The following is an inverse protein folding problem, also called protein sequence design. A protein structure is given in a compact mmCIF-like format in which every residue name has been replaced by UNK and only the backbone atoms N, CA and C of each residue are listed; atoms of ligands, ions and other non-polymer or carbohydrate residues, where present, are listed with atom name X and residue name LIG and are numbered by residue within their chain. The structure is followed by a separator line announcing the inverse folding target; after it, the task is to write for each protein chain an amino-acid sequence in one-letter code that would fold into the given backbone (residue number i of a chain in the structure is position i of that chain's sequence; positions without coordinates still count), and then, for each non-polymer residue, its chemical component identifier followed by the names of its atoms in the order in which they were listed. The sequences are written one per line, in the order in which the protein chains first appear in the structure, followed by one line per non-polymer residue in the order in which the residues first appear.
data_IF_458330608769
#
_entry.id   IF_458330608769
#
_cell.length_a   1.000
_cell.length_b   1.000
_cell.length_c   1.000
_cell.angle_alpha   90.00
_cell.angle_beta   90.00
_cell.angle_gamma   90.00
#
_symmetry.space_group_name_H-M   'P 1'
#
loop_
_entity.id
_entity.type
_entity.pdbx_description
1 polymer ?
#
# COMPACT_ATOMS: atom_id res chain seq x y z
N UNK A 1 -27.33 20.28 -53.68
CA UNK A 1 -27.70 18.96 -52.94
C UNK A 1 -26.53 17.81 -52.68
N UNK A 2 -26.38 17.43 -54.08
CA UNK A 2 -25.41 15.83 -53.88
C UNK A 2 -24.01 16.19 -53.32
N UNK A 3 -23.15 17.26 -53.41
CA UNK A 3 -21.91 17.26 -52.61
C UNK A 3 -22.08 17.69 -51.07
N UNK A 4 -23.07 18.35 -50.38
CA UNK A 4 -23.21 18.38 -48.93
C UNK A 4 -23.60 16.92 -48.51
N UNK A 5 -24.19 15.88 -49.35
CA UNK A 5 -24.15 14.59 -48.32
C UNK A 5 -23.06 13.63 -48.35
N UNK A 6 -22.53 14.32 -49.14
CA UNK A 6 -21.16 13.42 -49.77
C UNK A 6 -19.92 13.69 -48.42
N UNK A 7 -20.13 14.58 -48.28
CA UNK A 7 -18.99 15.37 -47.17
C UNK A 7 -19.57 15.07 -45.88
N UNK A 8 -20.91 14.69 -45.43
CA UNK A 8 -21.24 14.58 -44.21
C UNK A 8 -20.87 13.28 -43.76
N UNK A 9 -21.11 12.43 -45.06
CA UNK A 9 -21.11 10.36 -44.90
C UNK A 9 -19.23 11.02 -44.73
N UNK A 10 -18.39 11.41 -45.57
CA UNK A 10 -17.00 11.65 -45.28
C UNK A 10 -16.43 11.68 -43.63
N UNK A 11 -17.52 12.87 -43.09
CA UNK A 11 -17.29 12.82 -41.78
C UNK A 11 -17.06 12.03 -41.08
N UNK A 12 -18.55 11.45 -41.04
CA UNK A 12 -18.84 10.50 -40.14
C UNK A 12 -17.85 9.01 -40.16
N UNK A 13 -17.70 8.81 -41.23
CA UNK A 13 -16.38 7.66 -41.50
C UNK A 13 -15.61 8.17 -40.81
N UNK A 14 -15.05 9.27 -41.15
CA UNK A 14 -13.45 9.74 -40.55
C UNK A 14 -13.57 9.69 -38.89
N UNK A 15 -14.43 9.75 -38.15
CA UNK A 15 -15.16 9.81 -36.85
C UNK A 15 -15.61 8.48 -36.38
N UNK A 16 -16.00 7.88 -36.99
CA UNK A 16 -16.07 5.81 -36.34
C UNK A 16 -14.69 5.88 -36.43
N UNK A 17 -13.69 6.04 -37.70
CA UNK A 17 -12.37 5.26 -37.47
C UNK A 17 -11.43 5.79 -36.39
N UNK A 18 -11.61 6.91 -36.28
CA UNK A 18 -10.79 7.32 -34.42
C UNK A 18 -11.68 6.94 -33.48
N UNK A 19 -12.70 6.66 -33.60
CA UNK A 19 -12.90 5.63 -32.57
C UNK A 19 -12.70 4.23 -32.48
N UNK A 20 -13.00 3.42 -33.63
CA UNK A 20 -12.05 2.42 -33.46
C UNK A 20 -10.86 2.01 -32.85
N UNK A 21 -10.01 3.05 -33.03
CA UNK A 21 -8.49 2.94 -32.76
C UNK A 21 -8.45 3.79 -31.52
N UNK A 22 -9.18 4.25 -30.60
CA UNK A 22 -9.25 3.97 -28.72
C UNK A 22 -8.59 2.41 -28.70
N UNK A 23 -6.99 2.31 -28.41
CA UNK A 23 -7.44 0.81 -28.33
C UNK A 23 -7.29 0.98 -26.49
N UNK A 24 -7.56 -0.19 -26.24
CA UNK A 24 -7.79 -0.09 -24.65
C UNK A 24 -5.81 -0.71 -24.10
N UNK A 25 -5.14 0.03 -23.75
CA UNK A 25 -4.63 0.25 -23.47
C UNK A 25 -4.38 -0.18 -22.21
N UNK A 26 -5.06 -0.73 -21.34
CA UNK A 26 -5.24 -1.15 -20.21
C UNK A 26 -5.54 -2.62 -20.22
N UNK A 27 -6.47 -3.38 -21.34
CA UNK A 27 -6.73 -4.13 -21.79
C UNK A 27 -5.51 -4.95 -22.08
N UNK A 28 -4.79 -4.34 -22.95
CA UNK A 28 -3.45 -4.81 -23.28
C UNK A 28 -2.40 -4.91 -22.74
N UNK A 29 -2.44 -4.13 -21.91
CA UNK A 29 -1.21 -4.27 -20.55
C UNK A 29 -1.59 -5.00 -19.42
N UNK A 30 -3.08 -5.44 -19.00
CA UNK A 30 -3.37 -6.77 -18.47
C UNK A 30 -2.54 -7.94 -19.17
N UNK A 31 -3.24 -8.21 -20.51
CA UNK A 31 -2.97 -9.44 -21.24
C UNK A 31 -1.38 -9.41 -21.44
N UNK A 32 -0.67 -8.52 -21.05
CA UNK A 32 1.03 -8.66 -21.59
C UNK A 32 1.52 -9.17 -20.33
N UNK A 33 0.79 -8.17 -18.99
CA UNK A 33 1.52 -8.40 -17.68
C UNK A 33 1.08 -10.55 -17.47
N UNK A 34 0.14 -11.08 -18.17
CA UNK A 34 -0.76 -12.27 -17.53
C UNK A 34 0.01 -13.54 -18.98
N UNK A 35 0.44 -12.97 -19.99
CA UNK A 35 1.78 -13.76 -20.86
C UNK A 35 2.86 -14.04 -19.93
N UNK A 36 3.45 -12.64 -19.58
CA UNK A 36 4.89 -12.80 -19.15
C UNK A 36 5.52 -12.92 -17.82
N UNK A 37 4.37 -13.15 -16.78
CA UNK A 37 4.26 -13.08 -15.48
C UNK A 37 3.72 -15.01 -15.28
N UNK A 38 5.09 -15.56 -14.91
CA UNK A 38 4.68 -17.31 -14.35
C UNK A 38 4.30 -17.60 -12.78
N UNK A 39 3.52 -17.80 -12.00
CA UNK A 39 3.66 -17.97 -10.48
C UNK A 39 4.55 -19.05 -10.20
N UNK A 40 5.44 -18.42 -9.03
CA UNK A 40 6.56 -19.23 -8.54
C UNK A 40 6.64 -18.73 -7.02
N UNK A 41 6.69 -19.63 -6.25
CA UNK A 41 6.64 -19.98 -5.23
C UNK A 41 5.31 -19.19 -4.51
N UNK A 42 5.72 -18.44 -3.35
CA UNK A 42 4.66 -17.52 -3.33
C UNK A 42 4.37 -16.19 -4.36
N UNK A 43 4.94 -15.70 -4.97
CA UNK A 43 4.36 -15.13 -5.90
C UNK A 43 3.07 -15.61 -6.88
N UNK A 44 2.23 -15.44 -6.92
CA UNK A 44 1.07 -16.78 -7.65
C UNK A 44 0.10 -15.26 -8.71
N UNK A 45 -0.37 -15.75 -9.23
CA UNK A 45 -1.47 -14.94 -10.41
C UNK A 45 -2.10 -13.57 -9.95
N UNK A 46 -2.49 -14.11 -8.45
CA UNK A 46 -3.36 -13.07 -8.13
C UNK A 46 -3.13 -11.55 -7.58
N UNK A 47 -1.66 -11.96 -7.47
CA UNK A 47 -0.81 -10.55 -7.94
C UNK A 47 -1.02 -9.49 -8.55
N UNK A 48 -1.11 -10.21 -10.12
CA UNK A 48 -1.39 -9.23 -11.06
C UNK A 48 -3.44 -9.05 -10.99
N UNK A 49 -3.90 -8.73 -9.81
CA UNK A 49 -5.37 -8.16 -9.86
C UNK A 49 -5.20 -7.90 -9.15
N UNK A 50 -6.44 -6.44 -9.58
CA UNK A 50 -6.71 -5.41 -8.57
C UNK A 50 -7.66 -6.29 -7.35
N UNK A 51 -7.22 -5.99 -6.20
CA UNK A 51 -8.70 -6.15 -5.48
C UNK A 51 -10.05 -5.39 -5.33
N UNK A 52 -10.83 -5.43 -4.78
CA UNK A 52 -12.22 -4.85 -4.72
C UNK A 52 -12.13 -2.62 -4.62
N UNK A 53 -11.33 -2.68 -3.70
CA UNK A 53 -10.88 -0.99 -2.56
C UNK A 53 -9.77 -0.88 -3.72
N UNK A 54 -9.15 -1.60 -4.51
CA UNK A 54 -7.74 -0.81 -5.92
C UNK A 54 -8.70 -0.04 -6.72
N UNK A 55 -9.38 -1.19 -7.18
CA UNK A 55 -10.10 -0.94 -8.30
C UNK A 55 -11.27 0.13 -7.78
N UNK A 56 -11.93 0.45 -7.36
CA UNK A 56 -12.08 1.69 -6.95
C UNK A 56 -12.08 2.81 -7.00
N UNK A 57 -10.41 2.90 -6.02
CA UNK A 57 -9.52 3.95 -6.05
C UNK A 57 -8.96 4.23 -7.19
N UNK A 58 -9.16 3.41 -8.21
CA UNK A 58 -8.45 3.64 -9.37
C UNK A 58 -9.60 4.32 -10.09
N UNK A 59 -10.51 3.98 -10.82
CA UNK A 59 -12.08 3.70 -10.96
C UNK A 59 -12.26 5.90 -10.85
N UNK A 60 -11.92 5.88 -9.61
CA UNK A 60 -12.43 7.30 -9.12
C UNK A 60 -11.72 8.53 -8.57
N UNK A 61 -10.42 7.92 -9.08
CA UNK A 61 -9.39 8.41 -9.08
C UNK A 61 -9.25 9.39 -7.58
N UNK A 62 -8.73 8.00 -6.36
CA UNK A 62 -8.57 8.13 -5.06
C UNK A 62 -9.67 9.11 -4.53
N UNK A 63 -11.02 9.58 -5.76
CA UNK A 63 -12.31 10.36 -4.54
C UNK A 63 -13.46 9.33 -4.77
N UNK A 64 -13.68 8.04 -4.72
CA UNK A 64 -14.86 7.58 -4.65
C UNK A 64 -15.59 8.01 -3.88
N UNK A 65 -17.37 7.51 -4.19
CA UNK A 65 -18.83 8.22 -3.28
C UNK A 65 -18.61 7.95 -1.52
N UNK A 66 -18.76 9.36 -0.68
CA UNK A 66 -18.42 9.02 0.30
C UNK A 66 -19.10 7.93 1.04
N UNK A 67 -20.26 7.46 0.86
CA UNK A 67 -21.06 6.28 1.77
C UNK A 67 -20.26 4.76 1.13
N UNK A 68 -19.56 4.54 -0.23
CA UNK A 68 -19.52 3.32 -0.49
C UNK A 68 -17.98 3.61 0.18
N UNK A 69 -16.95 4.63 -0.27
CA UNK A 69 -16.33 4.73 0.74
C UNK A 69 -16.22 4.35 2.63
N UNK A 70 -16.80 4.50 2.86
CA UNK A 70 -17.51 4.52 4.30
C UNK A 70 -17.24 2.94 4.86
N UNK A 71 -18.36 2.13 3.85
CA UNK A 71 -18.50 0.86 3.56
C UNK A 71 -17.37 -0.08 3.64
N UNK A 72 -16.37 0.54 2.19
CA UNK A 72 -15.48 -0.23 2.20
C UNK A 72 -14.41 -0.45 3.61
N UNK A 73 -14.22 1.22 4.04
CA UNK A 73 -13.06 1.24 4.96
C UNK A 73 -13.67 0.13 6.16
N UNK A 74 -14.70 0.75 6.55
CA UNK A 74 -15.24 -0.55 7.47
C UNK A 74 -14.83 -1.94 7.76
N UNK A 75 -15.26 -2.43 6.10
CA UNK A 75 -14.39 -3.96 5.73
C UNK A 75 -13.41 -3.94 6.17
N UNK A 76 -12.31 -2.77 5.54
CA UNK A 76 -10.71 -2.99 5.83
C UNK A 76 -10.77 -3.28 7.18
N UNK A 77 -11.02 -2.32 8.59
CA UNK A 77 -11.24 -2.58 9.66
C UNK A 77 -11.03 -3.74 10.29
N UNK A 78 -12.23 -4.69 9.58
CA UNK A 78 -12.56 -5.99 10.02
C UNK A 78 -11.86 -6.75 9.30
N UNK A 79 -10.38 -6.23 9.06
CA UNK A 79 -9.56 -7.20 8.52
C UNK A 79 -8.76 -7.60 9.30
N UNK A 80 -8.27 -6.33 10.30
CA UNK A 80 -7.27 -6.29 11.30
C UNK A 80 -7.03 -7.04 12.35
N UNK A 81 -6.14 -8.12 11.80
CA UNK A 81 -6.37 -8.72 13.45
C UNK A 81 -4.88 -8.03 14.52
N UNK A 82 -5.77 -7.76 15.71
CA UNK A 82 -4.85 -7.19 16.90
C UNK A 82 -4.52 -8.23 17.37
N UNK A 83 -3.23 -7.77 17.94
CA UNK A 83 -2.67 -9.03 19.12
C UNK A 83 -3.19 -9.32 20.15
N UNK A 84 -3.87 -10.28 20.38
CA UNK A 84 -4.89 -11.17 21.53
C UNK A 84 -4.24 -10.56 23.08
N UNK A 85 -3.15 -10.43 23.33
CA UNK A 85 -2.74 -9.95 24.60
C UNK A 85 -2.90 -8.36 24.57
N UNK A 86 -3.19 -7.74 23.99
CA UNK A 86 -3.52 -6.41 24.29
C UNK A 86 -2.00 -5.73 24.12
N UNK A 87 -1.02 -6.44 23.74
CA UNK A 87 0.41 -5.87 23.68
C UNK A 87 0.74 -5.16 22.52
N UNK A 88 0.76 -3.95 21.90
CA UNK A 88 1.33 -3.59 20.63
C UNK A 88 3.07 -2.64 20.38
N UNK A 89 3.55 -2.98 21.79
CA UNK A 89 5.30 -2.36 21.88
C UNK A 89 6.01 -3.94 21.46
N UNK A 90 6.87 -3.55 20.83
CA UNK A 90 8.04 -4.82 20.46
C UNK A 90 9.54 -4.34 20.77
N UNK A 91 10.25 -3.96 19.74
CA UNK A 91 11.94 -3.94 19.97
C UNK A 91 12.27 -2.56 19.28
N UNK A 92 12.13 -1.49 19.55
CA UNK A 92 12.82 -0.34 18.46
C UNK A 92 13.54 -0.32 17.55
N UNK A 93 14.90 -1.29 17.88
CA UNK A 93 16.17 -1.67 17.60
C UNK A 93 15.98 -2.61 16.40
N UNK A 94 14.92 -3.44 16.16
CA UNK A 94 14.20 -4.21 15.71
C UNK A 94 13.62 -3.64 14.32
N UNK A 95 12.84 -2.42 15.01
CA UNK A 95 11.58 -2.09 13.66
C UNK A 95 12.45 -0.73 13.00
N UNK A 96 14.14 -0.34 13.58
CA UNK A 96 14.21 0.27 12.88
C UNK A 96 15.07 -0.66 11.68
N UNK A 97 15.83 -1.44 11.88
CA UNK A 97 15.93 -2.70 10.76
C UNK A 97 14.87 -2.73 9.92
N UNK A 98 14.03 -3.10 10.25
CA UNK A 98 12.63 -3.20 9.30
C UNK A 98 12.03 -2.29 8.44
N UNK A 99 12.63 -0.85 8.92
CA UNK A 99 12.24 0.46 8.73
C UNK A 99 12.65 0.65 7.52
N UNK A 100 13.99 0.11 7.66
CA UNK A 100 14.79 0.64 6.95
C UNK A 100 15.73 -0.12 5.28
N UNK A 101 15.06 -1.40 5.60
CA UNK A 101 14.97 -2.74 4.77
C UNK A 101 14.33 -2.70 3.68
N UNK A 102 14.58 -2.71 2.33
CA UNK A 102 13.56 -2.81 1.62
C UNK A 102 13.11 -4.33 0.79
N UNK A 103 14.16 -5.16 1.34
CA UNK A 103 13.69 -6.26 0.87
C UNK A 103 12.28 -7.33 1.26
N UNK A 104 11.39 -7.55 0.17
CA UNK A 104 10.78 -8.51 1.06
C UNK A 104 9.50 -8.94 0.05
N UNK A 105 8.83 -10.05 0.56
CA UNK A 105 7.98 -10.56 -0.37
C UNK A 105 8.54 -11.37 -2.19
N UNK A 106 9.66 -11.54 -2.11
CA UNK A 106 10.00 -12.26 -3.50
C UNK A 106 9.54 -13.50 -3.23
N UNK A 107 9.99 -13.98 -4.70
CA UNK A 107 8.74 -15.39 -4.70
C UNK A 107 9.45 -16.51 -4.07
N UNK A 108 10.85 -16.57 -3.93
CA UNK A 108 11.54 -16.86 -2.96
C UNK A 108 10.93 -17.19 -0.65
N UNK A 109 10.73 -15.53 -0.77
CA UNK A 109 10.64 -15.69 0.39
C UNK A 109 8.99 -16.17 1.25
N UNK A 110 8.74 -15.93 2.94
CA UNK A 110 7.96 -16.67 3.46
C UNK A 110 7.17 -15.18 3.85
N UNK A 111 6.31 -15.41 4.73
CA UNK A 111 5.47 -14.33 5.67
C UNK A 111 6.83 -13.92 6.38
N UNK A 112 6.58 -12.96 6.54
CA UNK A 112 7.54 -12.06 7.80
C UNK A 112 9.14 -12.58 7.75
N UNK A 113 9.68 -13.53 6.55
CA UNK A 113 10.94 -13.53 6.68
C UNK A 113 11.47 -13.77 5.06
N UNK A 114 12.39 -13.20 5.03
CA UNK A 114 13.33 -13.63 3.46
C UNK A 114 13.92 -15.09 3.15
N UNK A 115 14.09 -15.45 2.14
CA UNK A 115 14.41 -16.77 1.37
C UNK A 115 15.92 -17.12 2.56
N UNK A 116 16.19 -16.00 3.21
CA UNK A 116 17.69 -16.12 3.79
C UNK A 116 17.54 -16.14 5.62
N UNK A 117 16.05 -16.09 5.58
CA UNK A 117 15.98 -16.44 7.53
C UNK A 117 15.69 -14.97 7.91
N UNK A 118 16.27 -14.43 6.97
CA UNK A 118 15.91 -12.69 7.86
C UNK A 118 14.87 -11.92 7.97
N UNK A 119 14.34 -10.81 8.54
CA UNK A 119 13.04 -10.20 8.46
C UNK A 119 12.53 -9.67 7.51
N UNK A 120 11.65 -10.08 6.75
CA UNK A 120 11.02 -8.73 5.97
C UNK A 120 11.21 -7.21 6.31
N UNK A 121 10.98 -6.57 4.79
CA UNK A 121 11.48 -5.05 5.18
C UNK A 121 10.27 -4.53 5.02
N UNK A 122 10.51 -3.46 5.70
CA UNK A 122 8.55 -2.20 5.67
C UNK A 122 9.13 -1.19 4.47
N UNK A 123 10.57 -0.94 3.94
CA UNK A 123 11.38 0.38 3.38
C UNK A 123 10.52 1.78 3.55
N UNK A 124 10.18 1.89 4.77
CA UNK A 124 9.69 2.74 5.43
C UNK A 124 10.43 4.08 4.45
N UNK A 125 11.18 4.55 5.07
CA UNK A 125 12.12 5.51 4.41
C UNK A 125 12.11 5.81 3.08
N UNK A 126 11.41 4.72 2.22
CA UNK A 126 11.04 5.51 0.83
C UNK A 126 9.87 6.43 1.01
N UNK A 127 9.61 6.69 1.41
CA UNK A 127 8.22 7.48 1.74
C UNK A 127 8.01 8.50 2.54
N UNK A 128 8.62 8.17 3.88
CA UNK A 128 8.85 8.81 5.78
C UNK A 128 9.99 9.17 5.54
N UNK A 129 10.21 10.43 6.27
CA UNK A 129 11.01 11.02 7.07
C UNK A 129 11.00 10.03 7.97
N UNK A 130 11.74 9.11 9.13
CA UNK A 130 11.72 8.56 10.12
C UNK A 130 12.94 9.33 11.66
N UNK A 131 13.78 8.85 10.70
CA UNK A 131 14.99 9.59 11.55
C UNK A 131 15.87 10.51 11.95
N UNK A 132 15.98 11.67 12.72
CA UNK A 132 16.76 12.90 12.25
C UNK A 132 17.93 12.21 11.76
N UNK A 133 18.96 11.40 11.86
CA UNK A 133 19.68 10.97 11.65
C UNK A 133 20.11 10.93 9.99
N UNK A 134 19.02 10.63 9.51
CA UNK A 134 17.80 9.74 7.84
C UNK A 134 18.52 11.03 6.97
N UNK A 135 19.31 11.31 5.91
CA UNK A 135 19.76 12.38 5.23
C UNK A 135 18.59 12.13 3.71
N UNK A 136 18.74 10.79 3.47
CA UNK A 136 17.81 10.57 2.57
C UNK A 136 16.33 9.41 2.95
N UNK A 137 15.07 10.34 2.33
CA UNK A 137 13.84 9.81 2.60
C UNK A 137 12.94 9.91 1.55
N UNK A 138 12.09 9.71 1.18
CA UNK A 138 10.60 10.21 0.67
C UNK A 138 9.83 11.25 1.01
N UNK A 139 9.22 11.77 0.20
CA UNK A 139 8.13 12.57 0.96
C UNK A 139 6.71 12.25 0.28
N UNK A 140 6.43 11.15 -0.01
CA UNK A 140 5.03 10.72 -0.33
C UNK A 140 4.18 10.34 1.10
N UNK A 141 4.95 10.16 2.10
CA UNK A 141 3.94 9.91 3.48
C UNK A 141 4.35 10.80 4.18
N UNK A 142 3.52 11.11 5.43
CA UNK A 142 4.00 12.77 6.24
C UNK A 142 5.30 12.21 6.97
N UNK A 143 5.91 13.07 7.57
CA UNK A 143 7.30 13.18 8.38
C UNK A 143 6.81 12.48 9.26
N UNK A 144 7.33 11.43 10.29
CA UNK A 144 7.30 10.75 11.57
C UNK A 144 8.13 11.39 12.37
N UNK A 145 9.02 12.21 12.26
CA UNK A 145 9.73 12.56 13.18
C UNK A 145 9.13 12.75 14.46
N UNK A 146 9.49 12.45 15.84
CA UNK A 146 9.15 12.92 16.84
C UNK A 146 7.24 12.88 17.10
N UNK A 147 6.86 11.57 16.34
CA UNK A 147 6.16 10.74 16.23
C UNK A 147 5.07 10.69 17.74
N UNK A 148 6.14 9.81 18.40
CA UNK A 148 5.56 9.52 20.01
C UNK A 148 5.26 10.77 20.63
N UNK A 149 6.22 12.00 20.64
CA UNK A 149 6.29 13.02 20.94
C UNK A 149 4.86 14.34 20.69
N UNK A 150 4.64 13.87 19.97
CA UNK A 150 3.45 14.50 19.26
C UNK A 150 2.02 14.33 19.23
N UNK A 151 2.21 12.75 19.39
CA UNK A 151 0.71 12.13 19.38
C UNK A 151 0.45 11.47 20.66
N UNK A 152 1.44 10.88 21.54
CA UNK A 152 1.46 10.67 22.62
C UNK A 152 1.91 9.13 22.53
N UNK A 153 1.81 8.25 23.41
CA UNK A 153 2.58 7.22 24.34
C UNK A 153 1.77 6.15 23.90
N UNK A 154 0.69 6.70 24.42
CA UNK A 154 -0.77 5.33 24.97
C UNK A 154 -1.14 4.33 24.17
N UNK A 155 -2.17 3.63 24.74
CA UNK A 155 -2.41 2.33 24.23
C UNK A 155 -3.46 2.69 22.96
N UNK A 156 -4.44 3.89 23.22
CA UNK A 156 -4.84 4.32 21.27
C UNK A 156 -4.51 4.83 20.85
N UNK A 157 -2.87 5.55 20.60
CA UNK A 157 -2.16 5.34 19.67
C UNK A 157 -1.45 4.21 19.66
N UNK A 158 -1.00 3.45 20.07
CA UNK A 158 -0.15 2.29 20.02
C UNK A 158 -1.16 1.56 19.14
N UNK A 159 -2.37 1.21 19.29
CA UNK A 159 -3.57 0.70 18.79
C UNK A 159 -3.97 1.20 17.16
N UNK A 160 -3.41 2.75 17.31
CA UNK A 160 -3.76 3.12 16.21
C UNK A 160 -3.00 2.84 14.90
N UNK A 161 -1.67 3.17 15.31
CA UNK A 161 -0.34 2.68 14.56
C UNK A 161 -0.08 1.38 13.83
N UNK A 162 -0.41 0.63 15.41
CA UNK A 162 -0.26 -0.91 14.69
C UNK A 162 -0.98 -0.92 13.41
N UNK A 163 -2.70 -0.94 13.38
CA UNK A 163 -3.64 -1.12 12.80
C UNK A 163 -3.92 -0.37 11.90
N UNK A 164 -2.84 1.19 11.44
CA UNK A 164 -2.34 1.89 10.69
C UNK A 164 -1.25 0.73 9.63
N UNK A 165 -0.37 0.15 10.66
CA UNK A 165 0.61 -0.41 9.72
C UNK A 165 0.23 -1.99 8.81
N UNK A 166 -0.57 -2.30 9.92
CA UNK A 166 -1.34 -3.64 9.37
C UNK A 166 -2.02 -3.70 8.08
N UNK A 167 -3.15 -2.78 8.24
CA UNK A 167 -3.80 -1.89 7.05
C UNK A 167 -4.01 -0.53 6.90
N UNK A 168 -3.36 -0.14 6.07
CA UNK A 168 -3.58 1.15 5.98
C UNK A 168 -4.97 1.96 5.48
N UNK A 169 -5.29 1.36 4.28
CA UNK A 169 -7.17 1.46 3.91
C UNK A 169 -8.15 1.25 5.06
N UNK A 170 -8.28 0.80 6.13
CA UNK A 170 -8.62 0.87 7.29
C UNK A 170 -9.13 2.39 7.49
N UNK A 171 -8.26 2.96 7.34
CA UNK A 171 -7.66 4.56 8.10
C UNK A 171 -8.10 5.77 7.03
N UNK A 172 -7.44 5.04 5.62
CA UNK A 172 -7.80 5.97 4.73
C UNK A 172 -7.64 4.91 3.36
N UNK A 173 -9.02 4.70 2.82
CA UNK A 173 -9.14 4.16 1.83
C UNK A 173 -8.54 3.82 0.59
N UNK A 174 -7.60 5.12 0.41
CA UNK A 174 -7.37 5.19 -1.12
C UNK A 174 -6.14 5.33 -0.65
N UNK A 175 -5.49 5.37 0.53
CA UNK A 175 -4.10 4.82 0.95
C UNK A 175 -3.09 4.10 -0.17
N UNK A 176 -1.92 5.19 -0.41
CA UNK A 176 -0.81 3.90 -0.79
C UNK A 176 -0.14 3.50 -0.22
N UNK A 177 -0.24 3.65 1.01
CA UNK A 177 0.76 2.95 2.32
C UNK A 177 0.32 1.48 1.91
N UNK A 178 1.95 0.74 1.68
CA UNK A 178 1.21 -0.69 2.16
C UNK A 178 0.30 -1.35 2.99
N UNK A 179 -0.40 -2.25 2.73
CA UNK A 179 -1.09 -3.31 3.60
C UNK A 179 -0.05 -4.39 4.24
N UNK A 180 0.68 -3.89 5.02
CA UNK A 180 1.54 -4.67 5.47
C UNK A 180 1.52 -6.06 6.44
N UNK A 181 0.51 -5.83 7.16
CA UNK A 181 0.49 -6.93 8.15
C UNK A 181 -1.01 -7.79 6.66
N UNK A 182 -1.89 -7.27 6.59
CA UNK A 182 -2.82 -8.05 5.62
C UNK A 182 -2.47 -8.66 4.44
N UNK A 183 -1.47 -7.88 3.90
CA UNK A 183 -0.58 -8.65 2.70
C UNK A 183 0.32 -9.86 3.13
N UNK A 184 0.57 -10.29 4.39
CA UNK A 184 1.83 -11.03 5.25
C UNK A 184 2.77 -10.71 4.76
N UNK A 185 3.41 -9.61 4.48
CA UNK A 185 4.44 -9.11 4.34
C UNK A 185 5.63 -8.79 5.52
N UNK A 186 4.83 -8.30 6.72
CA UNK A 186 5.59 -8.25 8.67
C UNK A 186 4.60 -8.92 9.21
N UNK A 187 5.14 -9.69 9.85
CA UNK A 187 4.20 -10.50 10.91
C UNK A 187 4.30 -9.47 12.37
N UNK A 188 3.44 -10.17 12.88
CA UNK A 188 2.93 -9.54 14.01
C UNK A 188 3.54 -8.79 14.73
N UNK A 189 4.57 -9.39 15.43
CA UNK A 189 6.14 -9.29 15.81
C UNK A 189 6.87 -8.34 15.28
N UNK A 190 6.63 -8.31 13.82
CA UNK A 190 7.91 -7.42 13.16
C UNK A 190 6.97 -5.64 12.90
N UNK A 191 5.62 -5.47 13.21
CA UNK A 191 4.51 -4.77 13.53
C UNK A 191 4.58 -4.31 14.42
N UNK A 192 4.46 -4.95 15.92
CA UNK A 192 5.40 -4.64 17.40
C UNK A 192 6.28 -3.53 17.24
N UNK A 193 7.46 -3.71 16.66
CA UNK A 193 8.62 -3.61 16.32
C UNK A 193 8.74 -2.48 15.75
N UNK A 194 7.84 -1.81 15.13
CA UNK A 194 7.83 -1.14 14.01
C UNK A 194 7.05 0.11 14.81
N UNK A 195 5.55 -0.57 15.75
CA UNK A 195 4.93 0.32 16.77
C UNK A 195 6.08 1.14 17.46
N UNK A 196 6.96 0.20 18.09
CA UNK A 196 8.41 0.69 19.58
C UNK A 196 9.05 1.67 18.65
N UNK A 197 9.31 1.36 17.50
CA UNK A 197 9.62 2.59 17.08
C UNK A 197 9.35 3.73 16.62
N UNK A 198 8.72 3.98 16.25
CA UNK A 198 7.82 5.30 16.22
C UNK A 198 6.93 5.82 17.71
N UNK A 199 7.23 4.65 18.97
CA UNK A 199 6.18 5.54 20.30
C UNK A 199 7.08 5.18 21.56
N UNK A 200 8.14 4.27 21.21
CA UNK A 200 9.52 4.55 22.07
C UNK A 200 9.90 5.53 22.76
N UNK A 201 10.07 6.61 23.91
CA UNK A 201 10.67 7.59 23.89
C UNK A 201 12.05 7.29 24.02
N UNK A 202 12.54 6.13 23.78
CA UNK A 202 14.28 5.93 23.57
C UNK A 202 14.19 5.91 22.02
N UNK A 203 13.63 5.82 21.57
CA UNK A 203 13.92 5.65 20.11
C UNK A 203 14.54 6.50 19.25
N UNK A 204 15.08 6.97 17.89
CA UNK A 204 15.71 7.81 17.56
C UNK A 204 14.81 8.39 17.36
N UNK A 205 13.30 7.81 16.70
CA UNK A 205 12.49 9.14 15.97
C UNK A 205 11.64 10.06 17.34
N UNK A 206 12.43 9.59 18.29
CA UNK A 206 11.56 10.49 19.28
C UNK A 206 12.91 11.46 20.03
N UNK A 207 14.08 11.49 20.07
CA UNK A 207 14.98 12.30 20.01
C UNK A 207 15.17 13.56 19.90
#
# INVERSE_FOLDING_TARGET
MKLFQASILGAAAFAVALAAQAQDYRAMAISRMQQDFHAKGIAKMDRLDEDTVQMICNRSRNDPPKGLAETLQNDQLKTIQYPADGNYLGDWKSGEKIAQRGRAMTWKDKIGKTSRGEPNGGSCYNCHQIGPATTSFGTIGNSLLHFGKTRGYGKDIQKYVYGKIYNAKAFNLCSKMPRFGHSGTLSEQQIKDLVALLLDPKSPVNK
#
